data_IF_884037414347
#
_entry.id   IF_884037414347
#
_cell.length_a   1.000
_cell.length_b   1.000
_cell.length_c   1.000
_cell.angle_alpha   90.00
_cell.angle_beta   90.00
_cell.angle_gamma   90.00
#
_symmetry.space_group_name_H-M   'P 1'
#
loop_
_entity.id
_entity.type
_entity.pdbx_description
1 polymer ?
#
# COMPACT_ATOMS: atom_id res chain seq x y z
N UNK A 1 3.28 16.58 15.96
CA UNK A 1 1.53 16.43 15.68
C UNK A 1 0.62 15.74 17.19
N UNK A 2 -0.19 16.44 17.21
CA UNK A 2 -1.13 15.65 18.37
C UNK A 2 -2.09 14.79 17.87
N UNK A 3 -2.32 13.40 18.87
CA UNK A 3 -3.70 12.51 18.65
C UNK A 3 -4.81 13.21 18.21
N UNK A 4 -4.97 13.76 18.75
CA UNK A 4 -6.71 15.24 18.82
C UNK A 4 -6.36 15.87 17.62
N UNK A 5 -5.39 15.90 17.02
CA UNK A 5 -5.50 16.72 15.43
C UNK A 5 -5.77 15.97 14.64
N UNK A 6 -5.74 14.63 14.55
CA UNK A 6 -6.27 13.49 13.72
C UNK A 6 -7.92 13.43 13.48
N UNK A 7 -8.07 13.69 12.48
CA UNK A 7 -9.40 13.38 11.54
C UNK A 7 -9.45 12.40 10.71
N UNK A 8 -8.80 12.16 10.07
CA UNK A 8 -8.37 11.03 9.21
C UNK A 8 -7.38 9.81 8.78
N UNK A 9 -7.78 8.93 8.17
CA UNK A 9 -6.82 7.72 8.15
C UNK A 9 -6.35 7.27 6.79
N UNK A 10 -5.13 7.58 5.88
CA UNK A 10 -5.24 6.67 4.71
C UNK A 10 -4.12 5.88 4.85
N UNK A 11 -4.99 4.76 4.27
CA UNK A 11 -4.48 2.93 4.33
C UNK A 11 -3.78 2.95 3.32
N UNK A 12 -2.42 2.37 2.97
CA UNK A 12 -2.22 1.35 1.43
C UNK A 12 -3.15 0.28 2.49
N UNK A 13 -2.66 -0.42 1.14
CA UNK A 13 -3.43 -1.97 0.87
C UNK A 13 -2.37 -3.30 1.58
N UNK A 14 -1.69 -3.21 0.49
CA UNK A 14 -0.97 -4.69 0.09
C UNK A 14 -0.14 -4.45 1.30
N UNK A 15 0.37 -5.65 2.67
CA UNK A 15 1.02 -6.14 3.46
C UNK A 15 0.31 -5.03 4.63
N UNK A 16 -0.78 -4.11 4.38
CA UNK A 16 -1.46 -3.47 5.77
C UNK A 16 -2.60 -3.43 6.13
N UNK A 17 -3.51 -3.23 5.08
CA UNK A 17 -5.10 -4.08 5.02
C UNK A 17 -5.40 -5.49 5.20
N UNK A 18 -4.69 -6.42 3.93
CA UNK A 18 -4.74 -7.79 3.73
C UNK A 18 -3.36 -7.94 3.53
N UNK A 19 -3.10 -9.67 3.41
CA UNK A 19 -1.62 -10.43 2.75
C UNK A 19 -2.12 -9.97 1.53
N UNK A 20 -1.92 -9.43 0.73
CA UNK A 20 -2.56 -9.29 -0.94
C UNK A 20 -0.68 -9.21 -1.44
N UNK A 21 0.42 -8.39 -0.54
CA UNK A 21 1.35 -8.63 -1.21
C UNK A 21 2.04 -9.74 -1.02
N UNK A 22 2.14 -11.03 -0.57
CA UNK A 22 2.41 -12.71 -1.02
C UNK A 22 2.15 -12.92 -2.44
N UNK A 23 0.54 -12.35 -2.59
CA UNK A 23 0.38 -11.82 -4.17
C UNK A 23 0.84 -11.25 -5.42
N UNK A 24 1.11 -10.49 -5.00
CA UNK A 24 2.01 -9.46 -5.81
C UNK A 24 3.08 -10.50 -5.93
N UNK A 25 3.77 -10.23 -5.08
CA UNK A 25 5.13 -11.57 -4.86
C UNK A 25 5.30 -12.70 -5.85
N UNK A 26 4.25 -13.29 -5.63
CA UNK A 26 4.26 -14.48 -6.14
C UNK A 26 3.84 -14.38 -7.91
N UNK A 27 3.00 -13.14 -8.19
CA UNK A 27 2.72 -13.33 -9.54
C UNK A 27 4.24 -12.24 -10.34
N UNK A 28 5.32 -11.67 -9.49
CA UNK A 28 5.97 -10.93 -9.91
C UNK A 28 7.18 -11.98 -10.26
N UNK A 29 7.20 -13.16 -9.31
CA UNK A 29 8.50 -13.84 -8.93
C UNK A 29 8.36 -14.57 -10.67
N UNK A 30 6.57 -15.30 -10.78
CA UNK A 30 6.58 -15.87 -11.94
C UNK A 30 7.03 -15.17 -13.33
N UNK A 31 6.81 -13.95 -13.35
CA UNK A 31 7.13 -12.96 -14.53
C UNK A 31 8.77 -13.09 -14.62
N UNK A 32 9.54 -12.77 -13.57
CA UNK A 32 10.58 -12.60 -13.04
C UNK A 32 11.36 -14.22 -13.57
N UNK A 33 10.84 -15.38 -13.21
CA UNK A 33 11.51 -16.36 -14.26
C UNK A 33 11.34 -16.86 -15.41
N UNK A 34 10.07 -15.62 -16.03
CA UNK A 34 9.64 -15.96 -17.65
C UNK A 34 10.60 -15.20 -18.26
N UNK A 35 11.25 -13.56 -17.89
CA UNK A 35 11.97 -13.05 -18.51
C UNK A 35 13.44 -13.62 -18.20
N UNK A 36 13.83 -14.55 -17.16
CA UNK A 36 15.45 -14.51 -17.20
C UNK A 36 15.68 -14.02 -15.80
N UNK A 37 15.32 -13.35 -15.33
CA UNK A 37 15.69 -12.93 -14.20
C UNK A 37 15.43 -13.78 -12.78
N UNK A 38 16.92 -13.48 -11.98
CA UNK A 38 16.82 -14.14 -10.33
C UNK A 38 15.47 -13.84 -9.77
N UNK A 39 15.50 -14.38 -9.23
CA UNK A 39 14.40 -13.43 -7.82
C UNK A 39 15.28 -13.63 -6.81
N UNK A 40 15.41 -13.08 -6.28
CA UNK A 40 16.01 -12.23 -4.45
C UNK A 40 15.06 -11.65 -3.48
N UNK A 41 15.01 -11.82 -2.41
CA UNK A 41 14.89 -11.28 -1.28
C UNK A 41 15.12 -9.86 -1.31
N UNK A 42 16.57 -9.02 -2.01
CA UNK A 42 16.48 -7.89 -2.34
C UNK A 42 15.34 -7.29 -3.37
N UNK A 43 15.39 -7.71 -4.49
CA UNK A 43 14.33 -7.35 -5.23
C UNK A 43 13.16 -7.97 -5.17
N UNK A 44 12.56 -8.80 -4.33
CA UNK A 44 11.03 -8.98 -3.93
C UNK A 44 11.04 -7.30 -3.11
N UNK A 45 11.73 -7.05 -1.93
CA UNK A 45 11.43 -5.78 -1.49
C UNK A 45 11.60 -4.59 -1.70
N UNK A 46 12.54 -4.48 -2.94
CA UNK A 46 12.13 -2.98 -4.02
C UNK A 46 11.05 -3.10 -4.53
N UNK A 47 10.30 -3.68 -4.94
CA UNK A 47 8.84 -4.43 -5.48
C UNK A 47 7.96 -3.21 -4.93
N UNK A 48 7.56 -3.38 -3.59
CA UNK A 48 6.70 -3.00 -2.54
C UNK A 48 6.44 -1.66 -2.40
N UNK A 49 5.22 -1.14 -2.38
CA UNK A 49 4.05 0.22 -3.35
C UNK A 49 4.89 0.33 -4.19
N UNK A 50 5.67 0.18 -5.24
CA UNK A 50 5.78 0.47 -6.53
C UNK A 50 4.94 0.17 -7.40
N UNK A 51 4.48 1.17 -8.69
CA UNK A 51 3.70 1.15 -9.66
C UNK A 51 4.27 -0.12 -10.38
N UNK A 52 2.85 -0.75 -11.12
CA UNK A 52 3.23 -2.10 -11.91
C UNK A 52 4.25 -1.86 -13.13
N UNK A 53 4.46 -0.71 -13.58
CA UNK A 53 5.28 -0.58 -14.98
C UNK A 53 6.80 -0.28 -14.36
N UNK A 54 6.78 0.23 -13.12
CA UNK A 54 8.53 0.87 -12.66
C UNK A 54 8.55 -0.73 -11.88
N UNK A 55 7.64 -1.05 -11.16
CA UNK A 55 8.28 -2.47 -10.97
C UNK A 55 9.12 -3.84 -12.15
N UNK A 56 8.05 -3.49 -13.30
CA UNK A 56 8.64 -4.47 -14.40
C UNK A 56 9.92 -4.24 -14.51
N UNK A 57 10.22 -2.22 -14.84
CA UNK A 57 11.46 -2.01 -15.15
C UNK A 57 12.70 -2.66 -13.72
N UNK A 58 12.12 -2.53 -13.01
CA UNK A 58 12.74 -3.11 -11.76
C UNK A 58 13.48 -4.75 -11.87
N UNK A 59 12.54 -4.97 -12.27
CA UNK A 59 12.82 -6.59 -12.88
C UNK A 59 13.14 -6.93 -13.67
N UNK A 60 13.30 -5.89 -15.05
CA UNK A 60 14.21 -6.23 -16.27
C UNK A 60 15.38 -5.66 -15.97
N UNK A 61 15.46 -4.94 -15.01
CA UNK A 61 16.76 -4.37 -15.06
C UNK A 61 17.61 -5.07 -14.13
N UNK A 62 17.20 -5.63 -12.96
CA UNK A 62 17.63 -6.77 -12.33
C UNK A 62 18.35 -7.91 -13.09
N UNK A 63 18.08 -8.20 -14.07
CA UNK A 63 18.17 -9.19 -15.18
C UNK A 63 18.98 -9.00 -16.36
N UNK A 64 19.55 -7.14 -16.29
CA UNK A 64 20.36 -6.85 -17.72
C UNK A 64 19.38 -6.91 -18.66
N UNK A 65 17.41 -7.10 -18.76
CA UNK A 65 16.37 -6.82 -19.72
C UNK A 65 15.72 -5.92 -20.05
N UNK A 66 16.35 -4.60 -19.46
CA UNK A 66 16.14 -3.54 -19.83
C UNK A 66 15.62 -2.95 -21.37
N UNK A 67 16.67 -3.27 -22.02
CA UNK A 67 16.13 -3.04 -23.39
C UNK A 67 15.90 -3.86 -24.55
N UNK A 68 15.53 -5.44 -23.89
CA UNK A 68 15.18 -6.56 -24.59
C UNK A 68 13.76 -6.28 -25.48
N UNK A 69 12.86 -5.66 -24.84
CA UNK A 69 11.40 -5.67 -24.86
C UNK A 69 11.14 -4.53 -25.35
N UNK A 70 10.12 -4.14 -26.50
CA UNK A 70 9.68 -2.78 -26.56
C UNK A 70 8.72 -2.39 -26.21
N UNK A 71 7.93 -1.42 -26.06
CA UNK A 71 7.06 -0.23 -25.27
C UNK A 71 5.60 -1.49 -24.87
N UNK A 72 5.71 -2.30 -26.22
CA UNK A 72 4.15 -2.98 -26.48
C UNK A 72 4.41 -4.41 -25.49
N UNK A 73 5.78 -4.86 -25.85
CA UNK A 73 5.99 -6.26 -25.13
C UNK A 73 5.86 -6.30 -23.63
N UNK A 74 6.48 -4.99 -23.12
CA UNK A 74 6.47 -4.52 -21.54
C UNK A 74 5.13 -4.31 -21.14
N UNK A 75 3.88 -3.55 -21.92
CA UNK A 75 2.80 -3.55 -21.16
C UNK A 75 2.24 -4.97 -21.74
N UNK A 76 2.28 -5.71 -22.07
CA UNK A 76 2.34 -7.24 -23.10
C UNK A 76 2.51 -8.54 -21.07
N UNK A 77 3.48 -7.95 -20.83
CA UNK A 77 4.27 -8.74 -19.84
C UNK A 77 3.82 -8.63 -18.28
N UNK A 78 3.20 -6.73 -18.38
CA UNK A 78 2.87 -6.22 -17.32
C UNK A 78 1.44 -6.45 -17.07
N UNK A 79 0.74 -6.92 -18.23
CA UNK A 79 -0.65 -7.46 -18.52
C UNK A 79 -0.90 -8.61 -18.21
N UNK A 80 0.27 -9.83 -18.59
CA UNK A 80 0.21 -11.20 -18.57
C UNK A 80 0.03 -11.45 -16.50
N UNK A 81 0.94 -10.61 -16.18
CA UNK A 81 1.09 -10.52 -14.62
C UNK A 81 0.02 -10.22 -13.74
N UNK A 82 -0.67 -8.76 -14.05
CA UNK A 82 -2.09 -8.43 -13.58
C UNK A 82 -2.88 -9.69 -13.80
N UNK A 83 -3.05 -10.34 -14.80
CA UNK A 83 -3.76 -11.37 -14.95
C UNK A 83 -3.83 -12.50 -14.06
N UNK A 84 -2.73 -13.18 -14.38
CA UNK A 84 -1.89 -13.44 -12.77
C UNK A 84 -2.49 -13.52 -11.46
N UNK A 85 -2.00 -12.17 -11.15
CA UNK A 85 -2.47 -11.15 -9.83
C UNK A 85 -4.15 -11.52 -9.45
N UNK A 86 -4.86 -11.27 -10.58
CA UNK A 86 -6.23 -11.49 -10.19
C UNK A 86 -6.92 -12.64 -9.82
N UNK A 87 -6.34 -13.99 -10.61
CA UNK A 87 -7.00 -15.04 -10.39
C UNK A 87 -6.48 -15.59 -9.33
N UNK A 88 -5.36 -14.61 -7.86
CA UNK A 88 -5.35 -15.06 -6.63
C UNK A 88 -5.82 -14.33 -5.59
N UNK A 89 -6.22 -12.43 -6.35
CA UNK A 89 -6.92 -12.08 -5.49
C UNK A 89 -8.82 -12.62 -5.54
N UNK A 90 -9.24 -13.39 -6.40
CA UNK A 90 -10.39 -14.14 -6.09
C UNK A 90 -10.39 -15.00 -5.76
N UNK A 91 -9.29 -15.02 -4.78
CA UNK A 91 -9.28 -16.67 -3.47
C UNK A 91 -9.61 -15.59 -2.17
N UNK A 92 -9.52 -13.97 -2.58
CA UNK A 92 -9.65 -13.52 -0.91
C UNK A 92 -10.94 -13.93 -0.94
N UNK A 93 -10.98 -13.68 1.21
CA UNK A 93 -12.18 -13.55 1.87
C UNK A 93 -12.09 -12.55 2.94
N UNK A 94 -12.96 -12.70 3.79
CA UNK A 94 -12.63 -11.61 5.45
C UNK A 94 -11.54 -12.06 6.09
N UNK A 95 -11.28 -13.27 5.40
CA UNK A 95 -10.31 -14.23 6.68
C UNK A 95 -8.88 -13.88 6.60
N UNK A 96 -8.87 -13.32 5.29
CA UNK A 96 -7.33 -12.48 4.41
C UNK A 96 -6.99 -11.15 5.16
N UNK A 97 -8.07 -10.76 5.75
CA UNK A 97 -8.04 -9.37 6.24
C UNK A 97 -6.71 -9.50 7.78
N UNK A 98 -5.67 -8.63 7.41
CA UNK A 98 -4.49 -8.64 8.45
C UNK A 98 -4.99 -8.60 9.88
N UNK A 99 -4.29 -9.11 11.09
CA UNK A 99 -5.02 -9.38 12.50
C UNK A 99 -4.92 -7.69 12.74
N UNK A 100 -5.63 -7.12 13.39
CA UNK A 100 -5.78 -5.78 13.92
C UNK A 100 -7.00 -4.83 13.28
N UNK A 101 -6.39 -5.38 11.68
CA UNK A 101 -6.78 -4.17 10.95
C UNK A 101 -8.32 -3.84 10.93
N UNK A 102 -8.96 -4.86 10.73
CA UNK A 102 -10.47 -5.26 10.91
C UNK A 102 -11.16 -4.51 12.33
N UNK A 103 -10.75 -4.45 13.47
CA UNK A 103 -10.84 -3.80 14.53
C UNK A 103 -10.78 -2.23 14.16
N UNK A 104 -9.44 -2.27 13.91
CA UNK A 104 -8.96 -0.85 13.62
C UNK A 104 -9.42 0.29 12.67
N UNK A 105 -10.53 -0.65 11.66
CA UNK A 105 -11.67 -0.30 10.76
C UNK A 105 -13.06 0.17 11.28
N UNK A 106 -13.24 -0.67 12.26
CA UNK A 106 -14.66 -0.79 13.11
C UNK A 106 -14.52 0.59 14.30
N UNK A 107 -13.10 0.66 14.80
CA UNK A 107 -12.93 2.04 16.18
C UNK A 107 -12.86 3.26 15.27
N UNK A 108 -12.12 3.47 14.13
CA UNK A 108 -12.09 4.58 13.13
C UNK A 108 -13.86 4.93 12.80
N UNK A 109 -14.71 3.86 12.05
CA UNK A 109 -15.68 4.51 11.72
C UNK A 109 -16.62 4.79 12.94
N UNK A 110 -16.00 3.97 14.05
CA UNK A 110 -16.93 4.53 15.65
C UNK A 110 -17.04 5.74 15.99
N UNK A 111 -15.70 6.36 16.10
CA UNK A 111 -15.31 7.22 16.18
C UNK A 111 -15.59 8.60 15.17
N UNK A 112 -15.77 8.35 14.18
CA UNK A 112 -16.32 9.48 12.84
C UNK A 112 -15.14 9.70 12.11
N UNK A 113 -13.75 8.97 12.46
CA UNK A 113 -12.81 9.51 11.36
C UNK A 113 -13.02 9.19 10.38
N UNK A 114 -12.77 10.31 9.35
CA UNK A 114 -12.48 9.88 7.30
C UNK A 114 -11.42 8.40 7.06
N UNK A 115 -11.91 7.60 6.35
CA UNK A 115 -11.02 6.69 6.30
C UNK A 115 -11.08 6.43 4.64
N UNK A 116 -9.60 6.79 3.91
CA UNK A 116 -9.63 6.96 1.89
C UNK A 116 -8.39 5.64 2.09
N UNK A 117 -8.30 4.88 0.86
CA UNK A 117 -7.57 4.00 0.47
C UNK A 117 -6.28 4.50 -0.39
N UNK A 118 -5.35 4.59 -0.11
CA UNK A 118 -3.90 5.07 -0.38
C UNK A 118 -2.75 3.99 -1.58
N UNK A 119 -3.55 3.10 -1.71
CA UNK A 119 -2.95 1.98 -2.64
C UNK A 119 -2.49 2.17 -4.27
N UNK A 120 -1.50 2.02 -4.31
CA UNK A 120 -0.50 1.91 -5.66
C UNK A 120 -1.64 1.03 -6.72
N UNK A 121 -1.88 -0.23 -6.83
CA UNK A 121 -2.84 -1.07 -7.21
C UNK A 121 -4.33 -0.40 -7.57
N UNK A 122 -4.27 -0.83 -8.92
CA UNK A 122 -5.36 -0.47 -9.78
C UNK A 122 -6.40 -1.39 -9.71
N UNK A 123 -5.96 -2.27 -8.93
CA UNK A 123 -6.84 -3.76 -8.22
C UNK A 123 -7.61 -3.14 -6.92
N UNK A 124 -7.49 -2.34 -6.84
CA UNK A 124 -7.63 -2.43 -4.76
C UNK A 124 -9.32 -2.02 -4.45
N UNK A 125 -9.95 -1.57 -5.52
CA UNK A 125 -11.45 -2.16 -5.25
C UNK A 125 -12.27 -3.32 -5.54
N UNK A 126 -11.23 -4.24 -6.20
CA UNK A 126 -11.48 -5.36 -6.17
C UNK A 126 -11.50 -6.24 -4.70
N UNK A 127 -10.31 -6.35 -4.41
CA UNK A 127 -9.60 -6.70 -2.98
C UNK A 127 -10.85 -6.19 -2.02
N UNK A 128 -11.13 -5.16 -2.12
CA UNK A 128 -11.92 -4.48 -0.75
C UNK A 128 -13.61 -5.42 -0.81
N UNK A 129 -13.64 -5.59 -2.58
CA UNK A 129 -14.99 -6.06 -2.53
C UNK A 129 -14.97 -7.71 -1.83
N UNK A 130 -13.94 -7.85 -2.39
CA UNK A 130 -13.59 -9.77 -2.08
C UNK A 130 -13.38 -9.63 -0.21
N UNK A 131 -12.83 -8.63 0.25
CA UNK A 131 -13.04 -8.63 2.01
C UNK A 131 -14.11 -8.33 2.43
N UNK A 132 -14.91 -7.88 1.38
CA UNK A 132 -15.82 -7.27 2.33
C UNK A 132 -15.75 -6.05 3.17
N UNK A 133 -15.38 -4.79 2.91
CA UNK A 133 -14.92 -4.07 4.04
C UNK A 133 -14.81 -2.44 2.77
N UNK A 134 -15.38 -2.87 1.42
CA UNK A 134 -15.65 -1.36 0.76
C UNK A 134 -16.37 -0.27 1.47
N UNK A 135 -17.27 -0.29 2.22
CA UNK A 135 -18.42 0.53 2.86
C UNK A 135 -17.55 1.31 4.08
N UNK A 136 -16.02 0.77 4.58
CA UNK A 136 -15.42 1.73 5.27
C UNK A 136 -14.62 2.70 4.86
N UNK A 137 -14.57 2.67 3.35
CA UNK A 137 -13.88 3.81 2.41
C UNK A 137 -14.54 4.95 2.14
N UNK A 138 -14.69 6.05 2.53
CA UNK A 138 -15.18 7.07 1.59
C UNK A 138 -14.62 7.90 0.57
N UNK A 139 -13.68 6.87 -0.06
CA UNK A 139 -13.10 6.85 -1.04
C UNK A 139 -11.49 6.42 -1.78
N UNK A 140 -10.80 5.96 -2.98
CA UNK A 140 -9.76 5.55 -2.78
C UNK A 140 -9.25 6.16 -4.20
N UNK A 141 -7.98 6.21 -3.73
CA UNK A 141 -6.88 7.46 -4.81
C UNK A 141 -6.98 6.05 -6.48
N UNK A 142 -7.44 7.00 -7.02
CA UNK A 142 -7.59 6.19 -8.47
C UNK A 142 -5.50 6.27 -9.13
N UNK A 143 -4.58 5.55 -8.66
CA UNK A 143 -3.35 5.50 -8.95
C UNK A 143 -2.87 6.07 -10.48
N UNK A 144 -4.06 5.72 -11.59
CA UNK A 144 -4.09 6.13 -13.03
C UNK A 144 -3.92 7.25 -13.01
N UNK A 145 -4.51 8.36 -11.82
CA UNK A 145 -4.39 9.85 -11.72
C UNK A 145 -3.14 10.42 -11.73
N UNK A 146 -2.29 9.55 -11.18
CA UNK A 146 -0.78 10.06 -9.69
C UNK A 146 0.04 9.89 -11.76
N UNK A 147 1.03 11.23 -11.34
CA UNK A 147 2.17 11.85 -12.17
C UNK A 147 3.19 10.81 -11.73
N UNK A 148 3.28 10.39 -10.37
CA UNK A 148 4.20 10.33 -9.70
C UNK A 148 3.89 8.75 -8.76
N UNK A 149 5.03 7.71 -8.71
CA UNK A 149 4.38 6.60 -7.26
C UNK A 149 5.07 7.06 -6.23
N UNK A 150 4.69 6.20 -5.13
CA UNK A 150 5.69 6.12 -4.13
C UNK A 150 7.35 6.02 -4.06
N UNK A 151 8.21 6.76 -3.77
CA UNK A 151 7.93 7.99 -2.52
C UNK A 151 8.03 9.07 -2.54
N UNK A 152 7.17 9.18 -3.91
CA UNK A 152 6.47 11.17 -4.27
C UNK A 152 5.52 11.08 -2.99
N UNK A 153 4.91 11.70 -2.42
CA UNK A 153 4.01 12.41 -1.87
C UNK A 153 2.30 12.15 -2.61
N UNK A 154 2.31 12.23 -4.00
CA UNK A 154 1.49 12.54 -4.85
C UNK A 154 0.13 11.85 -4.57
N UNK A 155 0.20 10.34 -3.64
CA UNK A 155 -0.61 9.64 -3.42
C UNK A 155 -1.70 10.17 -2.32
N UNK A 156 -0.55 10.56 -1.24
CA UNK A 156 -1.29 10.34 0.20
C UNK A 156 -1.77 11.85 -0.09
N UNK A 157 -1.26 12.46 -0.55
CA UNK A 157 -1.58 14.33 -0.50
C UNK A 157 -3.18 14.24 -1.31
N UNK A 158 -3.41 13.31 -2.26
CA UNK A 158 -4.91 13.09 -2.39
C UNK A 158 -5.22 12.56 -1.96
N UNK A 159 -4.90 11.55 -0.93
CA UNK A 159 -5.93 11.11 0.24
C UNK A 159 -6.53 11.84 0.80
N UNK A 160 -5.65 12.63 1.42
CA UNK A 160 -5.95 14.41 2.27
C UNK A 160 -6.96 14.97 1.40
N UNK A 161 -6.80 15.44 -0.17
CA UNK A 161 -7.68 15.97 -0.21
C UNK A 161 -9.48 15.33 -0.63
N UNK A 162 -8.75 14.22 -0.81
CA UNK A 162 -10.56 13.11 -1.22
C UNK A 162 -10.60 13.81 0.42
N UNK A 163 -10.82 13.45 1.56
CA UNK A 163 -11.35 13.61 2.72
C UNK A 163 -11.25 15.21 3.15
N UNK A 164 -10.54 15.89 1.64
CA UNK A 164 -11.19 17.44 2.71
C UNK A 164 -10.30 17.66 3.56
N UNK A 165 -9.41 17.28 4.65
CA UNK A 165 -8.63 17.58 5.19
C UNK A 165 -7.20 18.28 4.97
N UNK A 166 -6.63 18.75 6.02
CA UNK A 166 -5.06 18.97 5.52
C UNK A 166 -4.35 18.47 6.33
N UNK A 167 -3.07 18.02 5.71
CA UNK A 167 -2.26 16.69 5.84
C UNK A 167 -2.21 16.91 7.43
N UNK A 168 -1.90 17.82 7.97
CA UNK A 168 -1.62 17.67 9.44
C UNK A 168 -2.63 17.08 10.08
N UNK A 169 -3.61 16.97 9.62
CA UNK A 169 -4.78 16.03 10.27
C UNK A 169 -5.07 14.69 9.83
N UNK A 170 -4.08 13.94 8.70
CA UNK A 170 -4.04 12.74 8.63
C UNK A 170 -3.15 12.00 8.81
N UNK A 171 -3.35 10.65 8.92
CA UNK A 171 -2.62 9.49 9.12
C UNK A 171 -1.90 8.59 7.95
N UNK A 172 -1.19 8.24 7.62
CA UNK A 172 -1.11 7.57 6.96
C UNK A 172 -0.55 5.71 7.57
N UNK A 173 -1.03 5.14 6.82
CA UNK A 173 -0.19 3.69 7.20
C UNK A 173 -0.14 3.02 6.23
N UNK A 174 1.21 2.25 6.46
CA UNK A 174 2.18 1.95 5.55
C UNK A 174 3.23 0.53 5.93
N UNK A 175 3.47 -0.64 5.05
CA UNK A 175 4.18 -1.68 5.46
C UNK A 175 5.62 -1.14 4.83
N UNK A 176 6.03 -0.54 3.85
CA UNK A 176 6.84 -0.34 2.81
C UNK A 176 7.61 0.77 3.14
N UNK A 177 9.04 1.28 3.47
CA UNK A 177 9.33 2.31 3.20
C UNK A 177 9.56 3.34 2.36
N UNK A 178 9.23 3.37 1.29
CA UNK A 178 8.99 4.23 0.01
C UNK A 178 7.56 4.41 0.43
N UNK A 179 6.32 3.79 1.04
CA UNK A 179 5.23 4.29 1.66
C UNK A 179 5.45 5.16 2.74
N UNK A 180 6.43 5.15 3.61
CA UNK A 180 6.96 5.94 4.76
C UNK A 180 7.22 7.50 4.34
N UNK A 181 8.17 7.27 3.26
CA UNK A 181 8.84 8.49 2.43
C UNK A 181 7.51 9.27 1.90
N UNK A 182 7.03 8.42 1.77
CA UNK A 182 5.96 9.68 0.65
C UNK A 182 4.77 10.42 1.58
N UNK A 183 4.50 9.36 2.79
CA UNK A 183 3.40 10.11 4.10
C UNK A 183 4.02 11.38 4.62
N UNK A 184 5.50 11.41 5.27
CA UNK A 184 6.12 12.24 5.76
C UNK A 184 6.53 13.15 4.83
N UNK A 185 7.08 13.02 3.17
CA UNK A 185 6.96 14.24 2.22
C UNK A 185 5.67 14.61 1.96
N UNK A 186 4.35 14.61 2.33
CA UNK A 186 2.97 14.70 2.25
C UNK A 186 2.51 15.46 3.79
N UNK A 187 3.06 15.42 4.59
CA UNK A 187 3.55 15.86 5.63
C UNK A 187 2.28 15.62 6.92
N UNK A 188 1.77 14.21 6.37
CA UNK A 188 0.57 13.47 7.58
C UNK A 188 1.76 12.66 8.35
N UNK A 189 1.11 12.02 9.52
CA UNK A 189 1.70 11.52 10.19
C UNK A 189 2.09 10.08 9.87
N UNK A 190 3.09 9.42 9.79
CA UNK A 190 3.45 7.85 9.44
C UNK A 190 3.29 7.28 10.54
N UNK A 191 2.47 6.02 10.59
CA UNK A 191 2.43 4.83 11.31
C UNK A 191 2.57 3.86 10.26
N UNK A 192 3.76 3.19 10.30
CA UNK A 192 4.85 1.75 9.90
C UNK A 192 4.38 0.60 10.54
N UNK A 193 4.07 -0.52 9.72
CA UNK A 193 3.97 -2.04 10.25
C UNK A 193 5.50 -2.61 9.97
N UNK A 194 6.16 -2.99 10.18
CA UNK A 194 7.29 -3.55 10.44
C UNK A 194 8.96 -3.05 11.41
N UNK A 195 9.49 -4.12 11.91
CA UNK A 195 10.80 -3.89 12.62
C UNK A 195 11.85 -2.51 11.64
N UNK A 196 11.72 -2.97 10.66
CA UNK A 196 12.92 -2.37 9.72
C UNK A 196 12.52 -1.51 9.35
N UNK A 197 11.59 -0.52 9.07
CA UNK A 197 11.11 0.83 8.94
C UNK A 197 12.03 1.44 9.23
N UNK A 198 12.19 2.76 8.81
CA UNK A 198 12.98 3.96 9.50
C UNK A 198 12.14 5.33 8.89
N UNK A 199 12.54 6.25 9.79
CA UNK A 199 11.18 7.68 10.44
C UNK A 199 9.88 7.52 10.42
N UNK A 200 9.32 6.52 10.82
CA UNK A 200 7.89 6.32 10.79
C UNK A 200 7.64 7.22 11.94
N UNK A 201 6.57 7.81 12.53
CA UNK A 201 6.20 8.55 13.36
C UNK A 201 5.81 7.92 14.39
N UNK A 202 4.60 6.61 14.30
CA UNK A 202 4.47 5.07 14.97
C UNK A 202 4.88 4.63 14.16
N UNK A 203 5.31 3.66 14.95
CA UNK A 203 5.43 1.73 15.01
C UNK A 203 4.95 1.00 15.39
N UNK A 204 4.69 -0.26 15.01
CA UNK A 204 4.07 -1.95 15.28
C UNK A 204 5.16 -2.50 14.72
N UNK A 205 5.32 -3.27 15.47
CA UNK A 205 5.72 -4.65 14.87
C UNK A 205 4.80 -5.33 13.97
N UNK A 206 3.65 -5.69 14.23
CA UNK A 206 3.08 -6.51 13.71
C UNK A 206 1.80 -5.63 13.71
N UNK A 207 0.67 -5.59 12.28
CA UNK A 207 -0.61 -5.19 12.61
C UNK A 207 -1.56 -5.32 13.55
N UNK A 208 -1.17 -6.82 13.78
CA UNK A 208 -2.64 -7.34 15.17
C UNK A 208 -2.18 -6.60 16.52
N UNK A 209 -1.12 -5.56 16.31
CA UNK A 209 -0.48 -4.48 17.76
C UNK A 209 -1.33 -2.95 17.50
N UNK A 210 -1.78 -3.02 16.54
CA UNK A 210 -2.48 -1.36 16.23
C UNK A 210 -3.67 -1.37 16.89
N UNK A 211 -3.65 -0.34 17.84
CA UNK A 211 -5.37 0.08 18.04
C UNK A 211 -5.34 1.74 17.84
N UNK A 212 -6.78 2.51 18.01
CA UNK A 212 -6.55 3.97 18.28
C UNK A 212 -5.84 4.07 19.82
N UNK A 213 -6.34 3.68 21.00
CA UNK A 213 -5.01 3.73 21.97
C UNK A 213 -3.74 3.40 21.87
N UNK A 214 -3.14 2.62 21.15
CA UNK A 214 -1.97 2.65 21.10
C UNK A 214 -1.16 3.41 20.36
N UNK A 215 -2.05 4.06 19.13
CA UNK A 215 -1.16 5.15 18.42
C UNK A 215 -1.46 6.49 19.31
N UNK A 216 -2.44 6.79 20.05
CA UNK A 216 -2.64 7.87 21.07
C UNK A 216 -1.49 7.13 21.75
N UNK A 217 -0.93 6.50 22.47
CA UNK A 217 -0.02 6.45 23.76
C UNK A 217 1.30 6.87 22.71
N UNK A 218 1.40 5.93 21.82
CA UNK A 218 2.80 6.81 21.40
C UNK A 218 3.10 8.20 20.48
N UNK A 219 2.14 8.29 19.94
CA UNK A 219 2.13 9.95 19.68
C UNK A 219 2.19 11.19 20.73
N UNK A 220 1.52 10.90 21.89
CA UNK A 220 1.56 11.16 22.84
C UNK A 220 2.74 11.33 24.01
N UNK A 221 4.07 10.66 23.23
CA UNK A 221 5.68 10.13 23.91
C UNK A 221 5.86 11.44 23.82
#
# INVERSE_FOLDING_TARGET
MKFEDLKGFAFDLDGVIADTARFHGQAWHQLADKVGTEWTPELADSLKGVSRMDSLELILKAGGHENDYSQDEKVALATEKNDNYIKLVETLTPADILPGMKDLLDELKANHYQIVLASASKNAPKVLKYLQITDYFEGIVDPAKLTHGKPDPEIYSEAAKLMNLPANQVAGLEDAQAGIESINRAGETSIGFGSSLQDADVKFAHTGDVSLAAIKEQMDK
#
